data_IF_640109170967
#
_entry.id   IF_640109170967
#
_cell.length_a   1.000
_cell.length_b   1.000
_cell.length_c   1.000
_cell.angle_alpha   90.00
_cell.angle_beta   90.00
_cell.angle_gamma   90.00
#
_symmetry.space_group_name_H-M   'P 1'
#
loop_
_entity.id
_entity.type
_entity.pdbx_description
1 polymer ?
#
# COMPACT_ATOMS: atom_id res chain seq x y z
N UNK A 1 -10.14 -22.81 -1.50
CA UNK A 1 -9.57 -22.00 -0.62
C UNK A 1 -8.32 -22.50 -0.11
N UNK A 2 -7.36 -21.95 -0.65
CA UNK A 2 -5.78 -22.90 -0.52
C UNK A 2 -6.08 -23.11 1.27
N UNK A 3 -5.64 -24.11 2.19
CA UNK A 3 -5.18 -24.55 3.39
C UNK A 3 -4.82 -23.61 4.53
N UNK A 4 -3.06 -22.90 3.88
CA UNK A 4 -2.58 -21.93 4.55
C UNK A 4 -3.49 -20.65 5.01
N UNK A 5 -4.33 -20.40 3.54
CA UNK A 5 -5.39 -18.89 4.00
C UNK A 5 -6.68 -19.24 4.63
N UNK A 6 -6.69 -20.37 4.88
CA UNK A 6 -8.03 -20.80 5.77
C UNK A 6 -7.23 -20.55 7.36
N UNK A 7 -6.50 -20.87 7.65
CA UNK A 7 -5.07 -20.67 9.13
C UNK A 7 -4.89 -19.17 9.05
N UNK A 8 -4.84 -18.59 8.54
CA UNK A 8 -4.55 -16.97 8.26
C UNK A 8 -5.77 -16.13 8.41
N UNK A 9 -7.10 -16.73 8.33
CA UNK A 9 -8.07 -16.16 8.82
C UNK A 9 -8.62 -16.31 9.92
N UNK A 10 -8.38 -17.96 10.60
CA UNK A 10 -9.01 -17.61 11.55
C UNK A 10 -7.81 -17.22 12.69
N UNK A 11 -6.74 -16.88 12.12
CA UNK A 11 -5.51 -16.40 13.20
C UNK A 11 -5.89 -14.55 13.01
N UNK A 12 -6.39 -14.15 12.17
CA UNK A 12 -6.89 -12.69 11.78
C UNK A 12 -8.08 -12.54 12.80
N UNK A 13 -9.18 -13.47 12.83
CA UNK A 13 -10.54 -13.45 13.24
C UNK A 13 -9.83 -14.06 15.37
N UNK A 14 -8.84 -14.55 15.57
CA UNK A 14 -8.87 -14.87 16.02
C UNK A 14 -8.20 -13.78 17.26
N UNK A 15 -7.64 -12.68 16.42
CA UNK A 15 -6.51 -11.23 16.71
C UNK A 15 -7.46 -10.64 17.04
N UNK A 16 -8.84 -10.25 16.47
CA UNK A 16 -9.97 -9.57 16.65
C UNK A 16 -10.43 -9.60 18.08
N UNK A 17 -10.84 -11.29 17.76
CA UNK A 17 -11.73 -11.53 19.20
C UNK A 17 -10.87 -11.22 20.21
N UNK A 18 -9.38 -11.57 20.09
CA UNK A 18 -8.66 -11.39 21.23
C UNK A 18 -8.41 -9.59 21.98
N UNK A 19 -8.46 -8.52 20.78
CA UNK A 19 -8.77 -7.33 21.23
C UNK A 19 -9.72 -6.61 21.57
N UNK A 20 -10.67 -7.79 21.13
CA UNK A 20 -12.22 -6.78 21.65
C UNK A 20 -12.23 -7.48 22.77
N UNK A 21 -12.16 -8.97 23.47
CA UNK A 21 -11.91 -8.65 24.92
C UNK A 21 -11.09 -8.47 26.04
N UNK A 22 -9.75 -7.49 25.32
CA UNK A 22 -8.91 -7.22 26.43
C UNK A 22 -8.86 -5.59 26.24
N UNK A 23 -9.74 -4.89 26.05
CA UNK A 23 -10.00 -3.57 26.50
C UNK A 23 -9.33 -2.41 26.12
N UNK A 24 -8.32 -2.62 25.09
CA UNK A 24 -7.60 -1.70 24.54
C UNK A 24 -7.99 -1.12 23.31
N UNK A 25 -8.81 0.22 23.47
CA UNK A 25 -9.62 0.78 22.44
C UNK A 25 -8.58 1.05 21.59
N UNK A 26 -7.23 1.48 22.11
CA UNK A 26 -6.35 1.79 20.86
C UNK A 26 -5.96 0.58 20.03
N UNK A 27 -5.75 -0.64 20.28
CA UNK A 27 -5.33 -1.61 19.97
C UNK A 27 -6.39 -2.16 18.83
N UNK A 28 -7.74 -2.00 19.15
CA UNK A 28 -9.01 -2.40 18.91
C UNK A 28 -9.15 -1.35 17.42
N UNK A 29 -9.09 0.27 17.46
CA UNK A 29 -8.87 0.61 16.63
C UNK A 29 -7.92 1.02 15.33
N UNK A 30 -6.81 0.37 15.85
CA UNK A 30 -5.47 -0.35 14.94
C UNK A 30 -6.15 -1.29 14.33
N UNK A 31 -6.02 -2.25 14.91
CA UNK A 31 -6.96 -3.51 14.32
C UNK A 31 -7.83 -3.22 13.54
N UNK A 32 -8.39 -2.63 13.61
CA UNK A 32 -10.12 -2.33 12.86
C UNK A 32 -9.78 -1.61 11.57
N UNK A 33 -8.71 -0.70 12.01
CA UNK A 33 -8.43 0.19 10.54
C UNK A 33 -7.92 -0.70 9.35
N UNK A 34 -6.78 -1.34 10.45
CA UNK A 34 -6.18 -1.89 9.07
C UNK A 34 -6.78 -3.91 8.72
N UNK A 35 -7.41 -3.84 9.55
CA UNK A 35 -7.78 -5.39 9.20
C UNK A 35 -9.12 -5.40 8.25
N UNK A 36 -9.44 -4.28 7.56
CA UNK A 36 -10.90 -3.64 7.23
C UNK A 36 -10.78 -4.04 5.61
N UNK A 37 -9.68 -3.29 4.83
CA UNK A 37 -8.55 -3.72 4.04
C UNK A 37 -7.93 -4.51 3.63
N UNK A 38 -7.53 -5.79 4.87
CA UNK A 38 -7.24 -7.25 4.89
C UNK A 38 -8.35 -8.39 4.63
N UNK A 39 -9.83 -7.65 4.93
CA UNK A 39 -10.78 -8.59 4.44
C UNK A 39 -11.14 -8.56 3.50
N UNK A 40 -11.25 -7.28 3.06
CA UNK A 40 -11.77 -6.82 1.50
C UNK A 40 -10.87 -7.14 0.47
N UNK A 41 -9.45 -7.10 0.59
CA UNK A 41 -8.89 -8.44 -0.40
C UNK A 41 -8.80 -9.39 -0.36
N UNK A 42 -9.15 -10.02 0.91
CA UNK A 42 -9.31 -11.29 1.15
C UNK A 42 -10.69 -12.03 0.47
N UNK A 43 -11.66 -11.16 0.76
CA UNK A 43 -13.23 -11.84 0.36
C UNK A 43 -13.83 -11.11 -0.84
N UNK A 44 -13.06 -9.65 -1.01
CA UNK A 44 -14.32 -9.42 -2.14
C UNK A 44 -14.07 -9.84 -3.61
N UNK A 45 -12.74 -10.54 -3.75
CA UNK A 45 -12.10 -11.62 -5.30
C UNK A 45 -13.49 -12.37 -4.72
N UNK A 46 -13.92 -13.46 -4.21
CA UNK A 46 -14.99 -13.93 -4.23
C UNK A 46 -16.44 -13.74 -4.41
N UNK A 47 -16.35 -12.34 -3.79
CA UNK A 47 -17.92 -11.43 -3.91
C UNK A 47 -18.14 -11.10 -5.49
N UNK A 48 -17.22 -10.52 -6.04
CA UNK A 48 -17.44 -9.80 -7.30
C UNK A 48 -17.13 -10.82 -8.18
N UNK A 49 -16.69 -12.22 -7.78
CA UNK A 49 -17.20 -12.96 -9.20
C UNK A 49 -18.42 -13.75 -9.08
N UNK A 50 -18.95 -13.64 -7.92
CA UNK A 50 -20.35 -13.77 -7.84
C UNK A 50 -21.44 -13.09 -8.37
N UNK A 51 -21.16 -11.79 -8.11
CA UNK A 51 -22.15 -10.77 -8.36
C UNK A 51 -21.76 -9.83 -9.72
N UNK A 52 -20.85 -10.41 -10.95
CA UNK A 52 -19.93 -10.11 -11.58
C UNK A 52 -19.91 -8.46 -11.74
N UNK A 53 -18.82 -8.02 -10.96
CA UNK A 53 -18.39 -6.76 -10.70
C UNK A 53 -17.63 -6.58 -11.93
N UNK A 54 -17.90 -5.39 -13.02
CA UNK A 54 -16.97 -5.51 -14.05
C UNK A 54 -15.62 -5.06 -13.43
N UNK A 55 -14.18 -5.68 -13.74
CA UNK A 55 -12.73 -5.80 -13.43
C UNK A 55 -12.26 -4.03 -12.98
N UNK A 56 -12.57 -3.06 -14.20
CA UNK A 56 -12.51 -2.05 -13.54
C UNK A 56 -13.01 -1.15 -12.23
N UNK A 57 -14.05 -1.89 -11.62
CA UNK A 57 -14.65 -0.63 -10.72
C UNK A 57 -14.17 -1.87 -9.40
N UNK A 58 -13.48 -3.17 -9.18
CA UNK A 58 -12.83 -3.89 -7.87
C UNK A 58 -12.25 -3.04 -7.24
N UNK A 59 -11.35 -1.96 -7.64
CA UNK A 59 -10.24 -1.39 -6.96
C UNK A 59 -10.89 -0.32 -5.95
N UNK A 60 -12.07 -0.16 -6.30
CA UNK A 60 -12.99 0.98 -5.54
C UNK A 60 -13.27 0.68 -4.21
N UNK A 61 -13.91 -0.28 -3.89
CA UNK A 61 -14.60 -0.80 -2.57
C UNK A 61 -12.64 -1.01 -1.59
N UNK A 62 -11.28 -1.17 -2.25
CA UNK A 62 -10.32 -1.74 -1.50
C UNK A 62 -9.75 0.47 -1.03
N UNK A 63 -9.70 0.71 -2.00
CA UNK A 63 -9.52 2.33 -1.88
C UNK A 63 -10.09 3.05 -0.77
N UNK A 64 -11.42 2.98 -0.68
CA UNK A 64 -12.67 3.46 -0.09
C UNK A 64 -12.17 2.28 1.58
N UNK A 65 -11.62 1.44 1.56
CA UNK A 65 -11.60 0.58 2.62
C UNK A 65 -10.14 1.60 3.57
N UNK A 66 -8.99 1.86 2.35
CA UNK A 66 -7.66 2.34 3.19
C UNK A 66 -8.21 3.71 3.73
N UNK A 67 -9.19 4.26 2.90
CA UNK A 67 -9.57 6.04 3.36
C UNK A 67 -10.94 6.06 4.36
N UNK A 68 -11.08 5.42 4.67
CA UNK A 68 -12.54 5.15 5.55
C UNK A 68 -11.77 5.73 7.20
N UNK A 69 -10.76 4.66 7.27
CA UNK A 69 -10.41 4.61 9.00
C UNK A 69 -10.40 6.18 9.19
N UNK A 70 -9.78 6.78 8.26
CA UNK A 70 -9.28 8.45 8.68
C UNK A 70 -10.40 9.39 8.82
N UNK A 71 -11.50 8.84 7.74
CA UNK A 71 -12.82 9.67 7.66
C UNK A 71 -13.00 9.29 8.99
N UNK A 72 -13.60 7.66 9.70
CA UNK A 72 -14.06 7.69 10.77
C UNK A 72 -13.61 8.26 12.15
N UNK A 73 -12.39 8.17 11.83
CA UNK A 73 -11.55 8.47 12.97
C UNK A 73 -11.20 10.12 12.99
N UNK A 74 -11.76 11.14 12.20
CA UNK A 74 -11.55 12.56 11.97
C UNK A 74 -9.87 12.68 12.18
N UNK A 75 -9.07 11.67 11.68
CA UNK A 75 -7.46 11.99 11.45
C UNK A 75 -7.15 13.73 10.69
N UNK A 76 -6.60 14.33 11.02
CA UNK A 76 -6.16 15.03 10.62
C UNK A 76 -4.66 15.48 9.69
N UNK A 77 -4.94 15.78 8.38
CA UNK A 77 -4.01 15.19 7.42
C UNK A 77 -2.86 16.22 7.17
N UNK A 78 -1.79 16.90 7.41
CA UNK A 78 -1.37 17.82 6.43
C UNK A 78 -0.11 17.76 5.16
N UNK A 79 -1.04 17.96 4.17
CA UNK A 79 -1.23 17.76 2.90
C UNK A 79 0.86 18.16 2.87
N UNK A 80 0.95 19.36 2.49
CA UNK A 80 2.11 20.18 2.14
C UNK A 80 3.08 21.01 2.67
N UNK A 81 4.04 21.20 2.52
CA UNK A 81 5.21 22.13 3.05
C UNK A 81 5.96 22.41 2.41
N UNK A 82 6.72 23.68 2.62
CA UNK A 82 7.25 24.72 1.94
C UNK A 82 8.64 24.21 2.04
N UNK A 83 8.94 22.95 2.85
CA UNK A 83 10.44 22.33 3.24
C UNK A 83 10.63 21.59 2.09
N UNK A 84 11.10 22.61 0.48
CA UNK A 84 11.18 21.25 -0.60
C UNK A 84 12.38 20.35 -0.26
N UNK A 85 13.22 20.38 0.91
CA UNK A 85 14.13 19.32 1.28
C UNK A 85 13.34 18.01 1.57
N UNK A 86 12.17 17.70 2.42
CA UNK A 86 11.87 16.88 2.47
C UNK A 86 11.52 15.82 1.59
N UNK A 87 10.48 16.80 0.98
CA UNK A 87 10.29 16.17 -0.92
C UNK A 87 11.91 15.22 -1.43
N UNK A 88 12.78 16.25 -1.55
CA UNK A 88 14.05 16.01 -2.13
C UNK A 88 14.62 14.17 -1.58
N UNK A 89 14.56 14.65 0.30
CA UNK A 89 14.97 13.47 0.66
C UNK A 89 14.54 11.70 0.47
N UNK A 90 13.04 12.42 1.24
CA UNK A 90 12.19 10.97 0.85
C UNK A 90 12.19 10.53 -0.89
N UNK A 91 12.23 10.98 -2.07
CA UNK A 91 12.59 11.47 -3.38
C UNK A 91 13.47 10.38 -3.83
N UNK A 92 14.75 10.67 -3.09
CA UNK A 92 16.07 10.52 -3.03
C UNK A 92 16.24 8.66 -2.58
N UNK A 93 15.40 8.57 -1.39
CA UNK A 93 15.85 7.51 -0.50
C UNK A 93 15.08 6.21 -0.99
N UNK A 94 14.02 6.85 -1.96
CA UNK A 94 12.84 5.83 -2.59
C UNK A 94 13.52 5.37 -3.73
N UNK A 95 14.36 6.11 -4.33
CA UNK A 95 15.18 6.47 -5.76
C UNK A 95 16.28 4.87 -5.36
N UNK A 96 17.12 5.21 -4.38
CA UNK A 96 18.23 4.13 -3.85
C UNK A 96 17.74 2.83 -3.71
N UNK A 97 16.62 2.89 -3.30
CA UNK A 97 15.79 1.64 -2.93
C UNK A 97 15.39 1.05 -4.34
N UNK A 98 14.75 2.15 -5.51
CA UNK A 98 14.77 1.40 -6.61
C UNK A 98 15.76 0.76 -7.64
N UNK A 99 16.94 1.83 -7.00
CA UNK A 99 17.93 1.35 -8.21
C UNK A 99 18.89 -0.46 -7.95
N UNK A 100 18.69 -0.68 -6.22
CA UNK A 100 19.15 -1.61 -6.30
C UNK A 100 18.17 -2.98 -6.51
N UNK A 101 16.94 -2.94 -6.87
CA UNK A 101 16.18 -3.74 -7.99
C UNK A 101 16.61 -3.18 -9.69
N UNK A 102 17.55 -2.97 -9.86
CA UNK A 102 17.31 -2.08 -11.77
C UNK A 102 17.84 -3.47 -12.28
N UNK A 103 18.37 -4.54 -11.97
CA UNK A 103 18.49 -5.87 -13.18
C UNK A 103 16.73 -6.05 -13.25
N UNK A 104 16.14 -6.41 -11.96
CA UNK A 104 14.71 -6.77 -12.31
C UNK A 104 14.12 -5.75 -12.53
N UNK A 105 14.25 -4.68 -12.78
CA UNK A 105 13.58 -3.49 -13.31
C UNK A 105 13.61 -3.67 -14.84
N UNK A 106 14.76 -3.64 -15.54
CA UNK A 106 15.62 -3.91 -16.93
C UNK A 106 14.72 -4.93 -17.58
N UNK A 107 14.69 -5.93 -16.46
CA UNK A 107 14.11 -7.13 -16.96
C UNK A 107 11.89 -7.28 -17.26
N UNK A 108 11.77 -6.39 -16.57
CA UNK A 108 10.56 -6.01 -16.51
C UNK A 108 10.23 -5.21 -17.66
N UNK A 109 10.27 -3.99 -17.94
CA UNK A 109 10.52 -2.94 -18.46
C UNK A 109 10.74 -3.67 -20.09
N UNK A 110 11.90 -4.62 -20.48
CA UNK A 110 12.02 -5.54 -21.50
C UNK A 110 10.99 -6.39 -21.96
N UNK A 111 10.16 -7.01 -20.95
CA UNK A 111 9.36 -8.14 -21.13
C UNK A 111 7.75 -7.22 -21.91
N UNK A 112 7.50 -5.98 -20.72
CA UNK A 112 6.20 -5.43 -21.23
C UNK A 112 6.38 -4.65 -22.85
N UNK A 113 7.25 -5.37 -23.52
CA UNK A 113 7.48 -4.77 -25.08
C UNK A 113 7.12 -5.72 -25.94
N UNK A 114 6.97 -6.60 -25.00
CA UNK A 114 6.32 -7.79 -25.82
C UNK A 114 5.19 -8.38 -25.36
N UNK A 115 4.24 -7.43 -24.48
CA UNK A 115 2.66 -7.47 -24.60
C UNK A 115 2.07 -6.83 -25.13
N UNK A 116 0.93 -6.78 -25.47
CA UNK A 116 -0.11 -6.21 -26.01
C UNK A 116 -0.24 -4.47 -25.63
N UNK A 117 -0.31 -3.89 -26.93
CA UNK A 117 -0.28 -2.61 -26.69
C UNK A 117 -1.76 -2.33 -25.99
N UNK A 118 -1.79 -1.61 -25.43
CA UNK A 118 -3.34 -0.57 -24.70
C UNK A 118 -3.81 0.78 -25.27
N UNK A 119 -5.17 1.12 -24.72
CA UNK A 119 -5.67 2.40 -25.64
C UNK A 119 -4.98 3.28 -24.71
N UNK A 120 -4.52 4.71 -25.10
CA UNK A 120 -4.49 5.36 -24.29
C UNK A 120 -5.55 5.84 -22.79
N UNK A 121 -6.28 5.72 -23.16
CA UNK A 121 -7.84 6.15 -22.63
C UNK A 121 -6.96 4.85 -21.54
N UNK A 122 -7.00 3.47 -21.60
CA UNK A 122 -6.79 2.54 -20.66
C UNK A 122 -5.46 2.76 -19.73
N UNK A 123 -4.53 2.96 -20.49
CA UNK A 123 -3.23 3.88 -20.01
C UNK A 123 -3.51 4.47 -18.86
N UNK A 124 -4.01 5.59 -19.11
CA UNK A 124 -4.02 6.78 -18.09
C UNK A 124 -5.16 6.48 -16.85
N UNK A 125 -6.27 5.23 -17.35
CA UNK A 125 -6.96 4.95 -16.20
C UNK A 125 -6.31 4.15 -15.35
N UNK A 126 -5.19 3.05 -15.63
CA UNK A 126 -4.57 2.53 -14.85
C UNK A 126 -3.19 3.23 -13.95
N UNK A 127 -2.93 4.72 -14.87
CA UNK A 127 -2.00 5.27 -13.93
C UNK A 127 -2.75 5.84 -12.63
N UNK A 128 -4.45 6.31 -13.41
CA UNK A 128 -5.17 7.01 -12.39
C UNK A 128 -5.14 6.16 -11.08
N UNK A 129 -5.70 4.73 -11.29
CA UNK A 129 -5.67 3.96 -10.49
C UNK A 129 -4.39 3.52 -9.57
N UNK A 130 -3.73 3.39 -10.34
CA UNK A 130 -2.38 3.09 -9.63
C UNK A 130 -1.49 4.24 -8.26
N UNK A 131 -2.11 5.65 -8.86
CA UNK A 131 -1.54 6.72 -8.34
C UNK A 131 -2.63 6.84 -6.56
N UNK A 132 -3.62 6.27 -6.83
CA UNK A 132 -4.80 6.42 -6.28
C UNK A 132 -4.56 5.22 -5.13
N UNK A 133 -4.29 4.14 -5.40
CA UNK A 133 -3.91 2.77 -4.51
C UNK A 133 -2.62 3.14 -3.78
N UNK A 134 -1.61 3.86 -4.17
CA UNK A 134 -0.53 4.74 -3.35
C UNK A 134 -0.72 5.41 -2.29
N UNK A 135 -1.68 6.49 -2.81
CA UNK A 135 -2.21 7.48 -1.72
C UNK A 135 -3.08 6.86 -0.99
N UNK A 136 -4.20 5.31 -1.12
CA UNK A 136 -5.03 5.19 0.09
C UNK A 136 -4.40 4.16 1.17
N UNK A 137 -3.01 3.93 0.32
CA UNK A 137 -1.59 3.02 1.17
C UNK A 137 -1.33 3.67 2.30
N UNK A 138 -0.51 5.06 1.78
CA UNK A 138 0.20 6.35 2.50
C UNK A 138 -1.17 6.65 3.68
N UNK A 139 -2.10 6.92 3.41
CA UNK A 139 -3.00 7.20 4.19
C UNK A 139 -3.48 6.55 5.63
N UNK A 140 -3.68 4.93 4.75
CA UNK A 140 -3.91 3.84 6.17
C UNK A 140 -2.49 2.96 6.84
N UNK A 141 -1.47 3.22 6.46
CA UNK A 141 -0.29 2.90 6.82
C UNK A 141 0.94 4.22 7.69
N UNK A 142 0.70 4.97 7.52
CA UNK A 142 1.72 6.28 7.55
C UNK A 142 0.33 7.32 8.43
N UNK A 143 -0.33 7.61 7.66
CA UNK A 143 -1.76 9.04 8.61
C UNK A 143 -2.09 8.55 9.88
N UNK A 144 -3.16 6.93 9.11
CA UNK A 144 -4.23 6.13 10.00
C UNK A 144 -3.31 6.04 11.28
N UNK A 145 -1.99 4.83 11.21
CA UNK A 145 -1.75 4.50 11.81
C UNK A 145 -0.71 5.07 12.94
N UNK A 146 0.19 6.16 12.59
CA UNK A 146 1.03 6.82 13.25
C UNK A 146 0.27 8.31 13.83
N UNK A 147 -0.57 8.59 13.61
CA UNK A 147 -1.78 9.70 13.88
C UNK A 147 -2.24 9.17 15.53
N UNK A 148 -2.54 7.68 15.45
CA UNK A 148 -3.21 7.19 16.70
C UNK A 148 -2.52 6.65 17.61
N UNK A 149 -0.87 6.93 17.31
CA UNK A 149 0.37 6.02 18.41
C UNK A 149 0.66 7.51 18.87
N UNK A 150 0.27 8.16 20.27
CA UNK A 150 0.97 9.80 20.91
C UNK A 150 2.19 9.24 20.96
N UNK A 151 3.24 8.87 21.13
CA UNK A 151 4.59 8.83 20.88
C UNK A 151 5.17 7.51 19.87
N UNK A 152 5.32 7.33 18.35
CA UNK A 152 5.92 6.60 17.86
C UNK A 152 7.49 6.64 17.85
N UNK A 153 7.77 5.06 18.35
CA UNK A 153 9.18 4.87 18.62
C UNK A 153 9.43 4.21 17.60
N UNK A 154 10.43 4.23 16.94
CA UNK A 154 11.79 3.20 15.53
C UNK A 154 10.75 1.61 15.65
N UNK A 155 10.69 1.43 17.11
CA UNK A 155 10.10 -0.10 17.16
C UNK A 155 8.47 -0.13 16.46
N UNK A 156 7.58 0.94 16.34
CA UNK A 156 6.55 1.22 15.39
C UNK A 156 6.74 1.18 13.85
N UNK A 157 7.61 1.67 13.66
CA UNK A 157 8.13 1.74 12.03
C UNK A 157 8.45 0.75 11.75
N UNK A 158 9.17 -0.38 12.31
CA UNK A 158 9.48 -1.87 11.69
C UNK A 158 8.27 -2.46 12.14
N UNK A 159 7.54 -2.58 13.28
CA UNK A 159 6.22 -2.96 12.98
C UNK A 159 5.01 -2.71 11.61
N UNK A 160 5.01 -1.40 11.98
CA UNK A 160 4.30 -0.91 10.42
C UNK A 160 5.31 -1.35 8.89
N UNK A 161 6.16 -1.19 8.66
CA UNK A 161 6.75 -1.98 7.81
C UNK A 161 6.28 -3.79 7.74
N UNK A 162 6.49 -4.27 8.78
CA UNK A 162 6.50 -5.70 8.51
C UNK A 162 4.19 -5.64 8.22
N UNK A 163 3.69 -4.95 9.31
CA UNK A 163 2.11 -5.07 8.70
C UNK A 163 1.96 -4.27 7.23
N UNK A 164 2.42 -3.86 6.54
CA UNK A 164 2.65 -3.20 5.10
C UNK A 164 3.35 -4.60 4.18
N UNK A 165 4.23 -5.09 4.48
CA UNK A 165 4.72 -6.45 3.64
C UNK A 165 3.75 -7.39 3.98
N UNK A 166 3.30 -8.13 4.82
CA UNK A 166 2.49 -8.97 5.27
C UNK A 166 0.65 -8.68 4.26
N UNK A 167 0.94 -7.22 4.57
CA UNK A 167 -0.83 -6.40 3.76
C UNK A 167 -1.07 -6.96 2.51
N UNK A 168 1.29 -7.08 1.71
CA UNK A 168 1.08 -6.93 0.50
C UNK A 168 0.89 -8.75 0.08
N UNK A 169 1.72 -9.33 0.98
CA UNK A 169 1.52 -11.01 0.76
C UNK A 169 0.14 -11.55 1.25
N UNK A 170 -0.64 -11.18 1.61
CA UNK A 170 -1.76 -11.83 1.77
C UNK A 170 -3.06 -10.81 0.54
N UNK A 171 -2.58 -10.13 -0.08
CA UNK A 171 -3.81 -9.43 -1.21
C UNK A 171 -3.27 -10.05 -2.28
N UNK A 172 -4.90 -11.28 -2.57
CA UNK A 172 -5.29 -12.01 -3.61
C UNK A 172 -5.05 -11.26 -4.80
N UNK A 173 -5.18 -10.02 -4.74
CA UNK A 173 -5.01 -9.46 -6.51
C UNK A 173 -3.39 -9.54 -6.84
N UNK A 174 -3.24 -9.76 -6.17
CA UNK A 174 -1.70 -10.28 -6.56
C UNK A 174 -0.53 -11.21 -5.64
N UNK A 175 -1.44 -12.24 -5.13
CA UNK A 175 -0.95 -13.37 -4.68
C UNK A 175 0.56 -14.13 -5.51
N UNK A 176 0.26 -14.12 -6.72
CA UNK A 176 1.19 -14.60 -8.13
C UNK A 176 2.60 -14.02 -8.64
N UNK A 177 1.93 -12.38 -8.11
CA UNK A 177 3.30 -11.25 -8.39
C UNK A 177 4.06 -11.24 -8.50
N UNK A 178 4.36 -11.47 -6.87
CA UNK A 178 5.04 -10.91 -5.73
C UNK A 178 6.30 -12.28 -5.78
N UNK A 179 7.86 -12.22 -6.05
CA UNK A 179 8.75 -13.20 -5.20
C UNK A 179 8.78 -12.84 -3.67
N UNK A 180 9.44 -13.49 -2.95
CA UNK A 180 10.22 -12.99 -1.18
C UNK A 180 10.57 -12.37 -1.30
N UNK A 181 11.63 -11.90 -1.58
CA UNK A 181 12.47 -10.89 -2.45
C UNK A 181 11.41 -9.18 -2.06
N UNK A 182 10.98 -9.34 -3.24
CA UNK A 182 9.60 -8.04 -3.28
C UNK A 182 9.25 -8.22 -1.97
N UNK A 183 8.76 -8.70 -1.20
CA UNK A 183 8.05 -8.47 0.25
C UNK A 183 9.04 -7.51 1.11
N UNK A 184 10.32 -8.39 1.28
CA UNK A 184 11.99 -7.48 1.58
C UNK A 184 11.45 -5.86 0.76
N UNK A 185 11.51 -5.37 -0.05
CA UNK A 185 11.28 -4.28 -0.50
C UNK A 185 9.99 -3.63 -0.02
N UNK A 186 9.23 -3.83 -0.06
CA UNK A 186 7.95 -3.60 0.22
C UNK A 186 8.42 -2.99 2.35
N UNK A 187 8.83 -4.16 2.70
CA UNK A 187 9.16 -3.81 4.09
C UNK A 187 9.90 -2.54 4.66
N UNK A 188 11.10 -2.70 3.59
CA UNK A 188 11.97 -1.58 3.64
C UNK A 188 11.88 -0.49 2.96
N UNK A 189 10.67 -0.22 1.95
CA UNK A 189 10.35 0.79 1.95
C UNK A 189 9.28 1.97 2.68
N UNK A 190 8.78 0.80 3.50
CA UNK A 190 8.11 1.54 4.72
C UNK A 190 8.48 2.02 5.85
N UNK A 191 9.60 1.16 6.09
CA UNK A 191 10.45 1.93 6.89
C UNK A 191 10.92 3.22 6.48
N UNK A 192 11.47 3.79 5.17
CA UNK A 192 11.88 4.51 4.71
C UNK A 192 10.59 5.96 5.13
N UNK A 193 9.50 5.34 4.35
CA UNK A 193 8.59 6.23 4.48
C UNK A 193 7.88 6.27 5.50
N UNK A 194 7.56 5.66 6.67
CA UNK A 194 7.49 5.79 8.15
C UNK A 194 8.31 6.33 9.15
N UNK A 195 9.90 6.25 8.75
CA UNK A 195 10.99 7.41 9.24
C UNK A 195 10.86 8.60 8.79
N UNK A 196 10.67 9.43 7.37
CA UNK A 196 10.58 10.25 6.95
C UNK A 196 9.47 11.23 7.37
N UNK A 197 7.89 10.40 7.37
CA UNK A 197 6.77 10.67 7.56
C UNK A 197 7.12 11.07 9.51
N UNK A 198 7.45 10.59 10.28
CA UNK A 198 7.58 10.70 11.55
C UNK A 198 8.88 11.71 11.94
N UNK A 199 9.59 11.80 10.91
CA UNK A 199 10.69 13.27 10.85
C UNK A 199 10.00 14.29 10.51
N UNK A 200 9.41 14.03 9.69
CA UNK A 200 8.55 15.55 8.76
C UNK A 200 7.65 16.45 9.00
N UNK A 201 7.38 15.80 10.84
CA UNK A 201 6.28 16.54 11.25
C UNK A 201 4.63 15.78 10.45
N UNK A 202 4.83 14.73 9.92
CA UNK A 202 4.05 13.90 9.63
C UNK A 202 3.25 14.61 8.22
N UNK A 203 4.06 15.24 7.52
CA UNK A 203 3.47 16.00 6.79
C UNK A 203 2.88 14.48 5.22
N UNK A 204 2.14 14.67 4.72
CA UNK A 204 1.54 13.50 3.71
C UNK A 204 2.77 13.58 2.22
N UNK A 205 2.41 14.82 1.79
CA UNK A 205 3.15 14.68 0.43
C UNK A 205 4.44 13.96 -0.11
N UNK A 206 5.41 14.69 0.76
CA UNK A 206 6.85 14.42 0.58
C UNK A 206 6.63 12.64 0.33
N UNK A 207 5.70 11.76 1.09
CA UNK A 207 5.41 9.83 1.64
C UNK A 207 4.62 9.84 0.34
N UNK A 208 4.02 10.50 -0.62
CA UNK A 208 2.89 10.01 -2.05
C UNK A 208 4.18 10.23 -2.54
N UNK A 209 5.07 11.11 -2.56
CA UNK A 209 6.10 11.41 -3.98
C UNK A 209 7.14 10.14 -3.66
N UNK A 210 7.62 10.14 -2.60
CA UNK A 210 8.52 9.08 -2.41
C UNK A 210 7.88 7.90 -2.77
N UNK A 211 6.76 7.28 -2.57
CA UNK A 211 5.78 5.66 -2.96
C UNK A 211 5.79 5.95 -4.31
N UNK A 212 5.17 6.67 -4.93
CA UNK A 212 5.09 6.90 -6.57
C UNK A 212 7.25 7.23 -7.35
N UNK A 213 7.92 7.38 -6.74
CA UNK A 213 9.39 7.29 -7.07
C UNK A 213 9.60 5.86 -6.86
N UNK A 214 9.44 5.26 -5.60
CA UNK A 214 9.10 3.85 -6.11
C UNK A 214 8.85 2.85 -6.75
N UNK A 215 7.71 3.36 -7.19
CA UNK A 215 6.77 2.77 -8.00
C UNK A 215 7.16 3.17 -9.81
N UNK A 216 7.92 3.96 -9.92
CA UNK A 216 7.74 4.88 -11.18
C UNK A 216 8.18 3.46 -12.49
N UNK A 217 8.68 2.44 -12.13
CA UNK A 217 8.89 1.40 -13.07
C UNK A 217 7.21 1.02 -13.57
N UNK A 218 6.06 0.55 -12.89
CA UNK A 218 4.62 0.87 -13.00
C UNK A 218 4.24 1.31 -14.09
N UNK A 219 4.32 2.79 -13.82
CA UNK A 219 4.09 3.68 -14.49
C UNK A 219 5.26 3.59 -15.85
N UNK A 220 6.45 3.78 -16.11
CA UNK A 220 7.05 3.35 -17.51
C UNK A 220 6.56 2.44 -17.88
N UNK A 221 6.37 1.21 -17.29
CA UNK A 221 5.58 -0.29 -18.12
C UNK A 221 4.41 0.34 -18.80
N UNK A 222 3.61 1.18 -18.11
CA UNK A 222 1.87 1.61 -18.68
C UNK A 222 2.23 2.19 -19.63
N UNK A 223 3.48 3.53 -19.75
CA UNK A 223 3.36 4.31 -20.85
C UNK A 223 3.94 3.68 -22.49
N UNK A 224 5.08 2.67 -21.92
CA UNK A 224 5.30 1.65 -22.78
C UNK A 224 4.53 0.98 -23.38
N UNK A 225 3.35 0.63 -22.98
CA UNK A 225 2.34 -0.25 -23.91
C UNK A 225 1.72 0.86 -24.04
N UNK A 226 1.17 1.67 -23.74
CA UNK A 226 0.26 3.42 -23.87
C UNK A 226 0.52 3.66 -25.58
N UNK A 227 1.99 3.43 -26.21
CA UNK A 227 2.59 4.27 -27.12
C UNK A 227 2.15 3.81 -28.43
N UNK A 228 1.69 2.74 -28.45
CA UNK A 228 1.92 1.51 -29.54
C UNK A 228 0.23 1.74 -29.73
#
# INVERSE_FOLDING_TARGET
MLKRQKIYLIILILTYVYFFIFENQLGQIITLGLSMPLLIMAFAPLLYQRINVPIKYRYIPILISMVLPNVLFSIHIDWFTDEYHYFLITMLLSLILLLTRYNNLKEAIKISTLLEPISKLTCFMQMVKLTLIIIGEELLFRVFYYNLISNPSFWHIILNGLVFACYHHFNRFAHNQYKFIDYVYHFLLSIILGYCYLSFDKIFAPIVFGHITYNFTNYIILLQRGRK
#
